data_IF_096980253336
#
_entry.id   IF_096980253336
#
_cell.length_a   1.000
_cell.length_b   1.000
_cell.length_c   1.000
_cell.angle_alpha   90.00
_cell.angle_beta   90.00
_cell.angle_gamma   90.00
#
_symmetry.space_group_name_H-M   'P 1'
#
loop_
_entity.id
_entity.type
_entity.pdbx_description
1 polymer ?
#
# COMPACT_ATOMS: atom_id res chain seq x y z
N UNK A 1 -13.88 30.22 -19.77
CA UNK A 1 -15.11 29.90 -18.55
C UNK A 1 -14.32 28.85 -17.79
N UNK A 2 -14.43 30.19 -16.47
CA UNK A 2 -13.59 29.73 -15.05
C UNK A 2 -14.73 28.41 -14.52
N UNK A 3 -14.01 27.04 -14.48
CA UNK A 3 -14.55 26.39 -13.15
C UNK A 3 -15.18 26.89 -12.05
N UNK A 4 -16.48 26.37 -11.64
CA UNK A 4 -16.75 26.53 -10.08
C UNK A 4 -15.96 26.07 -9.51
N UNK A 5 -15.89 26.69 -8.32
CA UNK A 5 -14.90 26.51 -7.44
C UNK A 5 -14.68 24.79 -6.75
N UNK A 6 -16.15 24.10 -6.59
CA UNK A 6 -16.29 22.60 -6.48
C UNK A 6 -15.81 21.67 -7.52
N UNK A 7 -15.68 22.42 -9.18
CA UNK A 7 -14.95 21.71 -10.08
C UNK A 7 -13.51 22.13 -9.66
N UNK A 8 -12.75 22.77 -9.44
CA UNK A 8 -11.11 23.05 -9.06
C UNK A 8 -10.89 21.92 -7.88
N UNK A 9 -11.33 22.35 -6.71
CA UNK A 9 -11.18 21.61 -5.70
C UNK A 9 -11.15 20.01 -6.16
N UNK A 10 -12.44 19.45 -6.66
CA UNK A 10 -12.38 18.20 -7.38
C UNK A 10 -11.21 17.50 -8.62
N UNK A 11 -10.65 18.61 -9.11
CA UNK A 11 -9.89 18.19 -9.78
C UNK A 11 -8.34 18.55 -9.23
N UNK A 12 -8.21 19.50 -8.31
CA UNK A 12 -6.80 18.89 -7.47
C UNK A 12 -6.56 17.93 -6.53
N UNK A 13 -8.17 17.16 -6.43
CA UNK A 13 -7.97 15.73 -5.74
C UNK A 13 -7.67 15.10 -6.97
N UNK A 14 -8.15 14.99 -7.85
CA UNK A 14 -7.47 14.18 -8.81
C UNK A 14 -5.71 14.08 -8.85
N UNK A 15 -5.63 15.09 -9.21
CA UNK A 15 -3.99 15.16 -9.40
C UNK A 15 -3.25 14.71 -7.77
N UNK A 16 -3.94 15.38 -6.66
CA UNK A 16 -3.10 14.24 -5.62
C UNK A 16 -3.55 13.11 -5.51
N UNK A 17 -4.44 12.50 -5.86
CA UNK A 17 -4.33 11.16 -6.14
C UNK A 17 -3.45 10.72 -6.76
N UNK A 18 -2.73 11.17 -8.69
CA UNK A 18 -2.35 11.27 -9.44
C UNK A 18 -1.24 10.85 -8.54
N UNK A 19 -0.55 12.22 -7.99
CA UNK A 19 0.97 11.93 -7.55
C UNK A 19 1.22 10.90 -6.07
N UNK A 20 -0.15 10.31 -5.66
CA UNK A 20 -0.11 9.86 -4.32
C UNK A 20 0.27 8.19 -5.04
N UNK A 21 -0.46 8.21 -6.31
CA UNK A 21 -0.30 6.69 -6.91
C UNK A 21 0.96 6.40 -7.64
N UNK A 22 2.05 7.49 -8.12
CA UNK A 22 3.48 7.83 -8.62
C UNK A 22 4.31 7.35 -7.25
N UNK A 23 4.29 7.93 -6.37
CA UNK A 23 4.75 8.20 -5.07
C UNK A 23 4.49 5.84 -4.54
N UNK A 24 3.38 5.81 -4.83
CA UNK A 24 3.36 4.28 -4.36
C UNK A 24 4.10 3.38 -5.01
N UNK A 25 4.00 3.71 -6.55
CA UNK A 25 4.70 3.03 -7.75
C UNK A 25 6.35 3.03 -7.33
N UNK A 26 6.73 4.18 -6.69
CA UNK A 26 8.34 4.25 -6.64
C UNK A 26 8.71 3.38 -5.44
N UNK A 27 8.07 3.05 -4.72
CA UNK A 27 8.24 1.89 -3.50
C UNK A 27 8.91 0.11 -4.60
N UNK A 28 8.08 0.30 -5.28
CA UNK A 28 8.83 -1.20 -5.60
C UNK A 28 10.26 -1.19 -6.51
N UNK A 29 10.13 -0.28 -7.37
CA UNK A 29 11.56 0.52 -8.01
C UNK A 29 12.75 0.61 -7.11
N UNK A 30 12.37 1.06 -5.78
CA UNK A 30 13.43 1.28 -4.82
C UNK A 30 13.84 0.22 -3.64
N UNK A 31 13.17 -0.75 -3.84
CA UNK A 31 12.94 -1.93 -3.26
C UNK A 31 13.90 -2.88 -4.06
N UNK A 32 13.57 -3.09 -5.51
CA UNK A 32 14.40 -3.65 -6.62
C UNK A 32 16.09 -2.68 -6.20
N UNK A 33 15.92 -1.76 -6.14
CA UNK A 33 17.64 -1.59 -5.82
C UNK A 33 18.47 -1.41 -4.67
N UNK A 34 17.50 -1.91 -3.72
CA UNK A 34 17.75 -2.08 -2.30
C UNK A 34 18.42 -3.71 -2.40
N UNK A 35 17.82 -4.19 -3.27
CA UNK A 35 18.53 -6.05 -2.58
C UNK A 35 19.56 -6.46 -3.10
N UNK A 36 20.13 -5.49 -4.22
CA UNK A 36 21.47 -5.48 -4.84
C UNK A 36 22.61 -5.68 -3.66
N UNK A 37 22.48 -4.96 -3.10
CA UNK A 37 22.99 -4.38 -1.69
C UNK A 37 22.98 -5.52 -0.40
N UNK A 38 22.11 -6.37 -0.75
CA UNK A 38 22.34 -7.40 0.65
C UNK A 38 21.37 -7.39 1.40
N UNK A 39 20.24 -6.55 1.27
CA UNK A 39 19.36 -6.34 2.48
C UNK A 39 18.15 -6.95 2.45
N UNK A 40 17.45 -7.74 3.19
CA UNK A 40 16.15 -8.69 3.17
C UNK A 40 14.63 -8.11 3.01
N UNK A 41 13.94 -8.56 2.76
CA UNK A 41 12.54 -7.93 2.70
C UNK A 41 12.35 -7.05 4.12
N UNK A 42 12.38 -7.83 5.02
CA UNK A 42 11.98 -7.74 6.73
C UNK A 42 12.43 -6.41 6.90
N UNK A 43 13.85 -6.27 7.09
CA UNK A 43 14.80 -5.42 7.45
C UNK A 43 14.12 -4.33 6.72
N UNK A 44 14.36 -4.34 4.93
CA UNK A 44 14.28 -3.32 4.47
C UNK A 44 12.87 -2.73 4.53
N UNK A 45 11.53 -3.22 4.73
CA UNK A 45 10.36 -2.83 5.73
C UNK A 45 10.16 -2.16 6.84
N UNK A 46 11.10 -2.92 7.82
CA UNK A 46 11.11 -2.70 9.27
C UNK A 46 12.06 -1.53 9.62
N UNK A 47 13.17 -0.98 8.31
CA UNK A 47 13.97 0.24 8.24
C UNK A 47 12.73 1.25 7.48
N UNK A 48 12.09 0.90 6.29
CA UNK A 48 11.03 2.74 6.08
C UNK A 48 9.88 2.76 6.64
N UNK A 49 8.98 1.28 7.58
CA UNK A 49 8.35 1.37 9.17
C UNK A 49 8.98 3.10 9.93
N UNK A 50 9.93 2.58 10.02
CA UNK A 50 10.58 2.80 11.43
C UNK A 50 11.46 3.97 11.12
N UNK A 51 11.63 4.65 9.82
CA UNK A 51 11.81 5.98 9.04
C UNK A 51 10.40 6.75 9.12
N UNK A 52 9.82 6.33 8.81
CA UNK A 52 8.13 6.79 8.70
C UNK A 52 7.54 6.84 9.91
N UNK A 53 7.67 6.35 10.85
CA UNK A 53 7.17 6.40 12.27
C UNK A 53 6.71 7.73 13.19
N UNK A 54 8.35 8.05 12.96
CA UNK A 54 8.22 9.76 13.64
C UNK A 54 6.75 11.16 13.10
N UNK A 55 6.87 10.94 12.04
CA UNK A 55 5.67 11.51 11.54
C UNK A 55 4.31 11.27 10.93
N UNK A 56 4.38 9.82 11.34
CA UNK A 56 3.11 9.39 12.22
C UNK A 56 2.37 9.47 13.02
N UNK A 57 3.45 8.84 14.42
CA UNK A 57 3.19 9.12 15.59
C UNK A 57 2.42 10.70 15.79
N UNK A 58 3.35 11.88 15.31
CA UNK A 58 3.15 13.27 15.50
C UNK A 58 1.99 14.08 14.73
N UNK A 59 1.65 12.96 13.76
CA UNK A 59 0.40 13.67 13.01
C UNK A 59 -0.67 12.49 13.78
N UNK A 60 -0.85 11.21 14.35
CA UNK A 60 -1.77 10.57 14.87
C UNK A 60 -2.19 11.33 16.48
N UNK A 61 -0.80 11.82 17.19
CA UNK A 61 -1.05 12.44 18.16
C UNK A 61 -1.92 13.61 18.00
N UNK A 62 -1.85 14.62 16.88
CA UNK A 62 -2.36 16.13 16.84
C UNK A 62 -3.56 15.37 16.63
N UNK A 63 -4.02 15.14 15.87
CA UNK A 63 -5.44 13.95 15.32
C UNK A 63 -5.85 13.37 16.66
N UNK A 64 -5.42 12.90 17.43
CA UNK A 64 -6.34 12.56 18.95
C UNK A 64 -6.53 13.72 19.37
N UNK A 65 -6.04 14.95 19.89
CA UNK A 65 -6.18 15.67 20.75
C UNK A 65 -7.47 16.97 19.72
N UNK A 66 -8.07 16.95 18.94
CA UNK A 66 -8.78 17.12 18.03
C UNK A 66 -10.04 16.09 17.33
N UNK A 67 -9.86 15.07 17.26
CA UNK A 67 -10.85 14.35 17.35
C UNK A 67 -11.33 13.50 18.52
N UNK A 68 -12.78 13.28 18.62
CA UNK A 68 -13.37 12.27 19.32
C UNK A 68 -12.27 11.06 20.37
N UNK A 69 -12.61 10.48 21.04
CA UNK A 69 -12.03 9.02 22.01
C UNK A 69 -12.42 8.28 21.17
N UNK A 70 -11.50 6.97 20.81
CA UNK A 70 -11.65 6.01 20.25
C UNK A 70 -12.27 4.77 20.93
N UNK A 71 -13.56 4.15 20.44
CA UNK A 71 -14.13 3.19 21.08
C UNK A 71 -13.49 2.19 20.83
N UNK A 72 -13.18 0.91 22.02
CA UNK A 72 -12.69 -0.34 21.58
C UNK A 72 -12.47 -1.23 20.33
N UNK A 73 -14.45 -0.50 19.72
CA UNK A 73 -14.29 -1.06 18.15
C UNK A 73 -13.61 -0.79 16.76
N UNK A 74 -13.35 0.74 17.47
CA UNK A 74 -12.74 1.68 16.47
C UNK A 74 -11.18 1.39 16.33
N UNK A 75 -10.69 0.84 17.45
CA UNK A 75 -9.55 0.45 17.77
C UNK A 75 -9.07 -1.42 17.31
N UNK A 76 -10.19 -2.17 17.30
CA UNK A 76 -9.94 -3.61 17.06
C UNK A 76 -10.37 -3.27 14.90
N UNK A 77 -11.02 -2.11 14.71
CA UNK A 77 -10.88 -2.11 13.47
C UNK A 77 -9.77 -1.55 12.64
N UNK A 78 -9.05 -0.56 13.18
CA UNK A 78 -7.79 -0.10 13.03
C UNK A 78 -6.41 -1.03 12.90
N UNK A 79 -6.83 -1.74 14.32
CA UNK A 79 -6.08 -2.90 14.14
C UNK A 79 -6.06 -4.27 12.89
N UNK A 80 -7.18 -4.44 12.84
CA UNK A 80 -7.09 -5.51 12.08
C UNK A 80 -6.73 -4.67 10.34
N UNK A 81 -7.30 -3.70 9.97
CA UNK A 81 -7.36 -3.53 9.20
C UNK A 81 -6.01 -2.34 8.34
N UNK A 82 -5.22 -2.41 9.75
CA UNK A 82 -3.47 -1.92 9.49
C UNK A 82 -2.60 -3.27 9.72
N UNK A 83 -3.22 -4.41 9.98
CA UNK A 83 -2.67 -5.46 9.63
C UNK A 83 -2.28 -6.40 8.61
N UNK A 84 -3.87 -6.10 8.10
CA UNK A 84 -4.09 -6.83 6.24
C UNK A 84 -3.44 -5.70 5.82
N UNK A 85 -4.23 -4.39 5.48
CA UNK A 85 -4.00 -3.13 4.78
C UNK A 85 -2.08 -2.95 4.58
N UNK A 86 -1.69 -2.84 5.60
CA UNK A 86 -0.64 -2.31 5.68
C UNK A 86 0.72 -2.87 5.73
N UNK A 87 0.43 -3.92 6.93
CA UNK A 87 1.63 -4.77 7.26
C UNK A 87 1.39 -5.99 6.35
N UNK A 88 0.37 -6.73 5.80
CA UNK A 88 0.51 -8.51 5.77
C UNK A 88 0.44 -7.91 3.82
N UNK A 89 -0.37 -6.60 3.24
CA UNK A 89 0.19 -6.53 2.14
C UNK A 89 1.57 -6.06 1.42
N UNK A 90 2.05 -5.07 2.84
CA UNK A 90 3.64 -4.57 2.78
C UNK A 90 4.83 -5.88 2.67
N UNK A 91 4.38 -6.99 3.69
CA UNK A 91 4.97 -7.99 3.94
C UNK A 91 5.42 -9.23 2.47
N UNK A 92 3.95 -9.32 1.82
CA UNK A 92 3.80 -10.17 1.27
C UNK A 92 3.81 -9.58 -0.16
N UNK A 93 4.23 -7.85 -0.41
CA UNK A 93 5.01 -7.70 -1.77
C UNK A 93 6.07 -7.34 -1.60
N UNK A 94 6.64 -7.39 -0.91
CA UNK A 94 8.37 -7.25 -0.38
C UNK A 94 9.02 -8.32 -1.25
N UNK A 95 8.40 -9.26 -0.15
CA UNK A 95 8.52 -10.90 -0.69
C UNK A 95 8.70 -11.15 -1.98
N UNK A 96 7.54 -11.03 -2.43
CA UNK A 96 7.33 -11.27 -4.03
C UNK A 96 7.99 -10.46 -5.05
N UNK A 97 8.52 -8.68 -4.49
CA UNK A 97 9.55 -8.61 -5.62
C UNK A 97 11.13 -8.79 -4.92
N UNK A 98 11.23 -9.73 -4.05
CA UNK A 98 12.37 -10.63 -4.81
C UNK A 98 12.80 -11.98 -5.90
N UNK A 99 11.42 -12.20 -6.84
CA UNK A 99 11.13 -12.80 -7.37
C UNK A 99 10.70 -12.55 -8.82
N UNK A 100 10.16 -11.63 -8.51
CA UNK A 100 9.73 -11.06 -10.00
C UNK A 100 9.86 -9.78 -10.15
N UNK A 101 9.86 -9.10 -11.34
CA UNK A 101 10.16 -7.99 -11.89
C UNK A 101 9.67 -6.60 -11.10
N UNK A 102 9.57 -5.01 -10.68
CA UNK A 102 9.15 -4.29 -10.70
C UNK A 102 7.92 -3.75 -11.02
N UNK A 103 7.63 -3.72 -12.51
CA UNK A 103 6.89 -3.64 -13.49
C UNK A 103 5.53 -4.94 -13.09
N UNK A 104 6.40 -6.13 -12.88
CA UNK A 104 5.46 -7.33 -13.27
C UNK A 104 4.30 -7.20 -11.65
N UNK A 105 5.84 -6.84 -11.36
CA UNK A 105 4.48 -6.70 -9.18
C UNK A 105 3.37 -5.46 -9.20
N UNK A 106 3.84 -4.51 -9.87
CA UNK A 106 3.20 -3.37 -10.24
C UNK A 106 1.54 -3.36 -10.66
N UNK A 107 1.88 -4.40 -12.23
CA UNK A 107 0.83 -4.77 -13.24
C UNK A 107 -0.27 -6.04 -11.73
N UNK A 108 0.93 -6.69 -11.55
CA UNK A 108 -0.26 -7.48 -10.15
C UNK A 108 -1.31 -6.86 -9.29
N UNK A 109 -0.45 -6.37 -8.63
CA UNK A 109 -0.94 -5.02 -7.49
C UNK A 109 -2.25 -4.51 -7.91
N UNK A 110 -1.88 -3.95 -9.42
CA UNK A 110 -3.03 -2.78 -9.75
C UNK A 110 -4.32 -4.08 -10.23
N UNK A 111 -4.37 -5.06 -9.95
CA UNK A 111 -5.65 -6.29 -9.70
C UNK A 111 -6.34 -6.01 -8.41
N UNK A 112 -5.91 -5.02 -7.96
CA UNK A 112 -6.64 -4.79 -6.05
C UNK A 112 -7.69 -4.22 -6.76
N UNK A 113 -8.31 -3.14 -7.45
CA UNK A 113 -9.39 -2.63 -7.37
C UNK A 113 -10.49 -3.37 -8.28
N UNK A 114 -10.36 -4.40 -9.10
CA UNK A 114 -11.18 -5.40 -9.42
C UNK A 114 -11.45 -6.65 -7.89
N UNK A 115 -10.43 -7.05 -7.61
CA UNK A 115 -10.67 -7.21 -6.07
C UNK A 115 -11.61 -6.72 -5.22
N UNK A 116 -11.14 -5.18 -4.83
CA UNK A 116 -12.11 -4.61 -4.29
C UNK A 116 -13.41 -4.46 -4.41
N UNK A 117 -14.11 -4.43 -5.92
CA UNK A 117 -15.07 -4.21 -6.78
C UNK A 117 -15.82 -6.22 -5.93
N UNK A 118 -15.43 -7.17 -6.61
CA UNK A 118 -15.87 -8.34 -5.82
C UNK A 118 -16.01 -8.52 -4.74
N UNK A 119 -14.91 -7.92 -3.55
CA UNK A 119 -15.41 -8.44 -2.23
C UNK A 119 -16.27 -7.30 -1.72
N UNK A 120 -16.30 -6.39 -2.72
CA UNK A 120 -17.69 -5.39 -2.33
C UNK A 120 -19.07 -6.06 -2.68
N UNK A 121 -19.04 -6.84 -4.22
CA UNK A 121 -20.23 -7.35 -4.37
C UNK A 121 -20.47 -8.67 -3.63
N UNK A 122 -19.76 -9.35 -3.12
CA UNK A 122 -19.77 -10.37 -1.84
C UNK A 122 -20.23 -10.32 -0.91
N UNK A 123 -19.37 -8.76 0.27
CA UNK A 123 -19.99 -8.81 1.22
C UNK A 123 -20.99 -7.35 1.25
N UNK A 124 -21.54 -7.14 0.41
CA UNK A 124 -22.59 -5.78 0.03
C UNK A 124 -23.47 -5.83 -0.77
N UNK A 125 -23.07 -6.73 -1.61
CA UNK A 125 -24.19 -7.02 -2.48
C UNK A 125 -24.40 -6.08 -3.75
N UNK A 126 -23.25 -5.38 -3.82
CA UNK A 126 -23.15 -4.45 -4.67
C UNK A 126 -23.31 -5.18 -6.72
N UNK A 127 -24.18 -4.63 -7.20
CA UNK A 127 -24.25 -4.79 -8.88
C UNK A 127 -23.20 -4.52 -9.46
N UNK A 128 -22.67 -5.54 -9.82
CA UNK A 128 -21.40 -5.47 -10.81
C UNK A 128 -21.67 -5.08 -12.41
N UNK A 129 -21.18 -4.07 -12.83
CA UNK A 129 -21.76 -3.79 -14.20
C UNK A 129 -20.70 -3.93 -15.29
N UNK A 130 -20.86 -4.06 -16.32
CA UNK A 130 -20.30 -4.84 -17.95
C UNK A 130 -18.94 -3.89 -18.03
N UNK A 131 -18.96 -2.84 -17.46
CA UNK A 131 -17.81 -2.05 -17.62
C UNK A 131 -16.54 -2.32 -16.44
N UNK A 132 -16.92 -2.68 -15.60
CA UNK A 132 -16.38 -3.64 -14.32
C UNK A 132 -15.25 -4.80 -15.04
N UNK A 133 -16.32 -5.76 -15.43
CA UNK A 133 -15.89 -6.99 -16.30
C UNK A 133 -14.80 -6.36 -17.43
N UNK A 134 -15.11 -5.78 -18.56
CA UNK A 134 -14.46 -5.30 -19.50
C UNK A 134 -13.19 -4.90 -19.26
N UNK A 135 -13.25 -4.16 -17.93
CA UNK A 135 -11.70 -3.42 -17.58
C UNK A 135 -10.84 -4.43 -16.85
N UNK A 136 -11.92 -5.43 -15.99
CA UNK A 136 -10.92 -6.69 -15.40
C UNK A 136 -10.68 -7.59 -16.30
N UNK A 137 -11.02 -7.88 -17.33
CA UNK A 137 -10.29 -8.42 -18.28
C UNK A 137 -9.08 -8.20 -19.38
N UNK A 138 -9.57 -7.03 -19.31
CA UNK A 138 -8.12 -6.06 -20.10
C UNK A 138 -7.04 -6.03 -18.94
N UNK A 139 -7.38 -5.56 -17.83
CA UNK A 139 -5.88 -5.75 -16.95
C UNK A 139 -5.73 -7.31 -16.16
N UNK A 140 -6.38 -7.87 -16.87
CA UNK A 140 -6.07 -9.43 -16.57
C UNK A 140 -5.15 -9.84 -17.95
N UNK A 141 -5.55 -9.42 -19.23
CA UNK A 141 -4.87 -9.53 -19.96
C UNK A 141 -3.42 -9.06 -19.58
N UNK A 142 -3.30 -7.77 -19.77
CA UNK A 142 -2.04 -7.36 -19.36
C UNK A 142 -0.99 -7.59 -18.87
N UNK A 143 -1.35 -7.85 -17.39
CA UNK A 143 -0.73 -9.17 -16.60
C UNK A 143 -0.41 -9.98 -16.80
N UNK A 144 -0.96 -11.25 -17.74
CA UNK A 144 -0.95 -12.51 -18.29
C UNK A 144 0.32 -12.09 -19.35
N UNK A 145 0.45 -10.94 -20.25
CA UNK A 145 1.20 -10.36 -21.87
C UNK A 145 2.93 -10.46 -20.27
N UNK A 146 2.43 -9.70 -19.54
CA UNK A 146 3.94 -9.36 -18.67
C UNK A 146 4.46 -10.46 -17.50
N UNK A 147 3.86 -11.72 -17.78
CA UNK A 147 3.79 -12.33 -17.25
C UNK A 147 4.67 -13.84 -17.86
N UNK A 148 4.27 -13.52 -18.97
CA UNK A 148 5.30 -14.17 -20.34
C UNK A 148 6.24 -13.66 -20.63
N UNK A 149 6.49 -12.53 -20.75
CA UNK A 149 7.89 -11.65 -20.98
C UNK A 149 8.49 -11.57 -19.45
N UNK A 150 8.38 -11.63 -18.44
CA UNK A 150 9.17 -12.51 -17.35
C UNK A 150 10.40 -13.48 -17.31
N UNK A 151 8.77 -14.28 -17.69
CA UNK A 151 9.17 -16.22 -17.97
C UNK A 151 10.65 -16.14 -19.19
N UNK A 152 10.25 -15.30 -20.58
CA UNK A 152 11.05 -15.56 -21.60
C UNK A 152 12.06 -14.98 -21.27
N UNK A 153 12.34 -13.55 -20.23
CA UNK A 153 13.69 -13.02 -19.75
C UNK A 153 14.40 -13.88 -18.94
N UNK A 154 13.67 -14.63 -17.81
CA UNK A 154 14.13 -14.82 -17.04
C UNK A 154 14.37 -16.58 -16.62
N UNK A 155 13.54 -17.31 -17.41
CA UNK A 155 13.91 -18.70 -17.01
C UNK A 155 13.26 -19.48 -16.30
N UNK A 156 13.06 -18.95 -15.34
CA UNK A 156 12.42 -19.69 -14.08
C UNK A 156 10.71 -19.53 -13.83
N UNK A 157 9.86 -20.25 -14.31
CA UNK A 157 8.37 -20.06 -14.56
C UNK A 157 7.72 -20.50 -12.71
N UNK A 158 8.52 -21.02 -12.28
CA UNK A 158 8.17 -21.79 -10.98
C UNK A 158 8.09 -20.92 -9.74
N UNK A 159 9.56 -19.99 -9.91
CA UNK A 159 9.69 -18.59 -8.91
C UNK A 159 9.15 -17.25 -9.54
N UNK A 160 8.91 -17.06 -10.65
CA UNK A 160 7.90 -15.90 -11.48
C UNK A 160 6.32 -15.98 -10.46
N UNK A 161 6.19 -17.31 -10.37
CA UNK A 161 4.86 -17.97 -10.22
C UNK A 161 4.69 -17.49 -8.59
N UNK A 162 5.42 -18.24 -7.57
CA UNK A 162 5.52 -17.42 -6.45
C UNK A 162 5.58 -16.01 -6.44
N UNK A 163 6.31 -15.54 -6.97
CA UNK A 163 6.31 -13.94 -6.88
C UNK A 163 5.19 -13.11 -6.87
N UNK A 164 4.49 -13.90 -8.19
CA UNK A 164 3.17 -13.39 -8.67
C UNK A 164 1.96 -13.53 -7.56
N UNK A 165 1.84 -15.01 -6.92
CA UNK A 165 1.44 -15.54 -5.74
C UNK A 165 1.34 -14.24 -4.35
N UNK A 166 2.23 -14.15 -4.06
CA UNK A 166 2.74 -13.19 -3.06
C UNK A 166 2.06 -11.82 -3.20
N UNK A 167 2.35 -11.13 -4.46
CA UNK A 167 2.19 -9.81 -4.80
C UNK A 167 0.41 -9.62 -5.03
N UNK A 168 -0.13 -10.96 -5.89
CA UNK A 168 -1.63 -10.93 -5.35
C UNK A 168 -1.94 -11.25 -4.31
N UNK A 169 -1.49 -11.95 -3.27
CA UNK A 169 -1.93 -12.03 -2.08
C UNK A 169 -2.15 -10.80 -1.23
N UNK A 170 -0.61 -10.26 -1.27
CA UNK A 170 -0.66 -8.28 -1.57
C UNK A 170 -2.05 -7.67 -1.94
N UNK A 171 -1.78 -8.07 -3.16
CA UNK A 171 -2.95 -7.11 -3.61
C UNK A 171 -4.56 -7.25 -2.97
N UNK A 172 -4.88 -8.43 -2.64
CA UNK A 172 -6.27 -9.33 -1.57
C UNK A 172 -6.23 -8.50 -0.52
N UNK A 173 -5.11 -8.41 0.46
CA UNK A 173 -4.94 -8.09 1.46
C UNK A 173 -5.03 -6.46 1.81
N UNK A 174 -4.43 -5.88 0.48
CA UNK A 174 -5.09 -4.08 0.15
C UNK A 174 -6.31 -4.07 0.00
N UNK A 175 -6.75 -4.68 -1.00
CA UNK A 175 -8.26 -4.63 -1.32
C UNK A 175 -9.25 -4.82 -0.04
N UNK A 176 -9.12 -5.66 0.82
CA UNK A 176 -9.73 -6.24 2.13
C UNK A 176 -9.80 -5.12 2.66
N UNK A 177 -8.23 -4.22 3.19
CA UNK A 177 -8.32 -2.59 3.75
C UNK A 177 -9.07 -1.65 2.97
N UNK A 178 -9.16 -1.52 1.60
CA UNK A 178 -9.38 -0.52 0.81
C UNK A 178 -11.49 -0.84 1.10
N UNK A 179 -11.83 -1.81 0.46
CA UNK A 179 -13.23 -2.32 1.45
C UNK A 179 -13.68 -1.94 2.31
N UNK A 180 -12.85 -2.29 3.57
CA UNK A 180 -13.27 -1.91 5.23
C UNK A 180 -13.05 -0.75 5.65
N UNK A 181 -11.99 -0.18 4.99
CA UNK A 181 -11.96 1.40 5.56
C UNK A 181 -12.54 2.87 5.24
N UNK A 182 -13.95 2.21 4.18
CA UNK A 182 -14.60 3.20 4.09
C UNK A 182 -15.50 3.92 5.49
N UNK A 183 -16.36 3.01 6.09
CA UNK A 183 -16.59 3.63 7.39
C UNK A 183 -16.01 3.91 8.55
N UNK A 184 -14.71 3.49 8.40
CA UNK A 184 -13.68 4.04 9.61
C UNK A 184 -13.26 5.63 9.17
N UNK A 185 -12.91 5.30 7.99
CA UNK A 185 -12.37 6.99 6.90
C UNK A 185 -13.39 7.95 7.32
N UNK A 186 -14.70 7.70 7.16
CA UNK A 186 -15.87 8.50 7.06
C UNK A 186 -16.00 9.11 8.64
N UNK A 187 -15.93 8.00 9.31
CA UNK A 187 -16.11 8.18 11.02
C UNK A 187 -14.35 9.17 11.98
N UNK A 188 -13.62 8.66 11.35
CA UNK A 188 -12.46 9.10 12.29
C UNK A 188 -11.73 10.20 11.16
N UNK A 189 -12.01 10.38 9.94
CA UNK A 189 -11.30 11.48 8.91
C UNK A 189 -10.07 10.44 8.40
N UNK A 190 -9.70 10.55 7.16
CA UNK A 190 -8.85 9.81 6.56
C UNK A 190 -7.51 9.42 6.89
N UNK A 191 -7.02 11.42 7.54
CA UNK A 191 -5.83 11.15 7.88
C UNK A 191 -5.79 10.85 9.49
N UNK A 192 -6.35 10.44 10.11
CA UNK A 192 -6.35 9.86 11.59
C UNK A 192 -6.26 8.43 11.11
N UNK A 193 -7.08 7.88 10.32
CA UNK A 193 -7.59 6.50 10.55
C UNK A 193 -6.29 6.27 9.92
N UNK A 194 -5.32 6.80 8.92
CA UNK A 194 -4.26 6.19 8.01
C UNK A 194 -2.93 5.94 8.69
N UNK A 195 -2.77 7.17 9.46
CA UNK A 195 -1.89 7.46 10.48
C UNK A 195 -2.01 5.98 11.98
N UNK A 196 -3.21 5.85 12.11
CA UNK A 196 -3.24 5.26 12.83
C UNK A 196 -3.18 3.39 12.53
N UNK A 197 -3.04 3.39 11.17
CA UNK A 197 -3.05 2.17 10.75
C UNK A 197 -2.11 1.82 10.16
N UNK A 198 -1.04 2.57 9.76
CA UNK A 198 0.18 2.75 9.53
C UNK A 198 0.95 2.47 10.87
N UNK A 199 0.75 3.01 11.85
CA UNK A 199 1.57 3.12 13.14
C UNK A 199 0.92 1.72 13.64
N UNK A 200 0.17 0.73 13.58
CA UNK A 200 -0.25 -0.52 14.16
C UNK A 200 0.47 -1.58 12.48
N UNK A 201 0.55 -1.34 11.78
CA UNK A 201 1.38 -2.09 11.00
C UNK A 201 3.31 -1.64 11.36
N UNK A 202 3.59 -0.42 11.42
CA UNK A 202 4.95 -0.18 12.09
C UNK A 202 5.39 -1.36 13.60
N UNK A 203 4.31 -1.23 14.46
CA UNK A 203 4.43 -2.29 15.40
C UNK A 203 4.67 -3.49 15.03
N UNK A 204 3.55 -3.69 13.70
CA UNK A 204 3.74 -5.75 13.47
C UNK A 204 5.28 -6.22 12.92
N UNK A 205 5.57 -4.70 11.74
CA UNK A 205 6.73 -4.97 11.90
C UNK A 205 7.79 -4.98 12.14
N UNK A 206 7.84 -4.16 13.32
CA UNK A 206 8.87 -4.41 14.18
C UNK A 206 8.95 -5.54 15.43
N UNK A 207 7.80 -6.32 15.72
CA UNK A 207 7.39 -7.38 16.46
C UNK A 207 7.86 -8.62 15.22
N UNK A 208 7.48 -8.63 13.98
CA UNK A 208 8.19 -9.39 12.95
C UNK A 208 9.36 -9.82 13.04
N UNK A 209 9.93 -8.35 12.63
CA UNK A 209 11.42 -8.23 12.61
C UNK A 209 12.22 -8.73 14.05
N UNK A 210 11.61 -8.36 15.18
CA UNK A 210 12.38 -8.92 16.43
C UNK A 210 12.28 -10.56 16.34
N UNK A 211 11.25 -11.48 15.32
CA UNK A 211 11.15 -12.59 15.79
C UNK A 211 11.75 -13.68 15.10
N UNK A 212 12.30 -12.73 13.57
CA UNK A 212 13.00 -14.03 12.84
C UNK A 212 14.18 -12.53 12.07
N UNK A 213 14.70 -12.06 12.54
CA UNK A 213 15.98 -11.14 12.28
C UNK A 213 16.63 -10.67 13.84
N UNK A 214 18.08 -10.72 13.86
CA UNK A 214 19.14 -10.29 14.47
C UNK A 214 18.93 -9.11 14.32
N UNK A 215 19.32 -8.24 15.64
CA UNK A 215 19.17 -6.66 15.59
C UNK A 215 20.59 -6.32 14.92
N UNK A 216 21.72 -6.68 14.97
CA UNK A 216 22.84 -6.23 13.93
C UNK A 216 22.41 -6.23 12.52
N UNK A 217 20.82 -7.27 11.92
CA UNK A 217 20.31 -6.89 10.66
C UNK A 217 20.45 -5.71 10.07
N UNK A 218 19.75 -4.93 10.95
CA UNK A 218 19.51 -3.56 10.86
C UNK A 218 20.73 -2.33 10.55
N UNK A 219 21.87 -2.94 10.80
CA UNK A 219 23.47 -2.74 10.19
C UNK A 219 23.73 -2.29 9.08
N UNK A 220 22.93 -1.79 8.11
CA UNK A 220 23.06 -2.03 6.50
C UNK A 220 23.35 -0.43 6.35
N UNK A 221 24.00 -0.60 4.64
CA UNK A 221 24.96 -0.07 4.13
C UNK A 221 24.71 1.31 3.88
N UNK A 222 25.16 2.25 3.52
CA UNK A 222 24.15 3.52 3.42
C UNK A 222 23.71 3.85 2.96
N UNK A 223 24.03 2.97 0.89
CA UNK A 223 23.02 2.59 0.08
C UNK A 223 21.42 2.75 0.40
N UNK A 224 21.46 1.61 1.15
CA UNK A 224 19.77 0.88 1.55
C UNK A 224 19.18 1.96 3.06
N UNK A 225 20.04 2.89 3.59
CA UNK A 225 19.37 3.60 4.32
C UNK A 225 18.50 5.02 3.63
N UNK A 226 19.41 5.40 2.87
CA UNK A 226 19.72 6.15 1.53
C UNK A 226 17.67 5.83 0.75
N UNK A 227 17.98 4.58 0.62
CA UNK A 227 16.98 4.06 -0.53
C UNK A 227 15.34 3.69 0.51
N UNK A 228 15.92 3.47 1.76
CA UNK A 228 14.59 2.95 2.50
C UNK A 228 14.09 4.51 3.67
N UNK A 229 14.81 5.65 3.60
CA UNK A 229 14.55 6.64 3.72
C UNK A 229 14.24 7.47 2.59
N UNK A 230 14.18 7.24 1.22
CA UNK A 230 13.59 7.75 0.04
C UNK A 230 12.04 7.05 0.14
N UNK A 231 12.30 5.94 0.07
CA UNK A 231 10.85 4.73 0.62
C UNK A 231 9.45 5.72 1.64
N UNK A 232 10.22 5.47 2.53
CA UNK A 232 9.99 6.13 3.71
C UNK A 232 8.97 7.42 3.69
N UNK A 233 9.67 8.41 2.62
CA UNK A 233 9.61 9.77 2.66
C UNK A 233 8.61 9.65 1.36
N UNK A 234 8.50 9.23 0.22
CA UNK A 234 8.30 9.46 -1.40
C UNK A 234 7.32 7.95 -1.77
N UNK A 235 7.39 7.30 -1.19
CA UNK A 235 6.67 6.06 -0.96
C UNK A 235 5.74 5.34 0.08
N UNK A 236 5.41 6.56 1.01
CA UNK A 236 4.46 6.03 2.38
C UNK A 236 4.14 7.32 2.62
N UNK A 237 4.50 8.19 3.22
CA UNK A 237 4.77 9.49 4.20
C UNK A 237 3.87 10.39 3.06
N UNK A 238 4.26 10.72 2.39
CA UNK A 238 3.75 11.38 0.84
C UNK A 238 2.61 11.39 0.47
N UNK A 239 2.47 10.16 -0.61
CA UNK A 239 1.69 9.22 -1.17
C UNK A 239 -0.11 8.94 0.16
N UNK A 240 0.47 8.97 1.66
CA UNK A 240 -0.44 8.30 2.25
C UNK A 240 -1.35 9.90 2.73
N UNK A 241 -0.68 10.76 2.78
CA UNK A 241 -1.26 12.01 3.18
C UNK A 241 -1.80 12.72 1.93
N UNK A 242 -0.97 13.30 0.83
CA UNK A 242 -1.84 12.91 -0.60
C UNK A 242 -2.97 12.41 -0.98
N UNK A 243 -2.87 11.02 -1.08
CA UNK A 243 -4.40 10.02 -1.05
C UNK A 243 -5.16 10.95 -0.10
N UNK A 244 -5.37 10.61 1.64
CA UNK A 244 -5.90 11.27 2.39
C UNK A 244 -6.45 12.98 1.57
N UNK A 245 -6.10 13.58 1.41
CA UNK A 245 -6.37 14.93 0.92
C UNK A 245 -7.03 14.38 -0.45
N UNK A 246 -6.73 13.82 -1.46
CA UNK A 246 -7.47 13.61 -2.47
C UNK A 246 -8.54 13.15 -2.34
N UNK A 247 -9.09 12.21 -1.57
CA UNK A 247 -10.19 11.43 -0.79
C UNK A 247 -11.15 12.49 -0.10
N UNK A 248 -10.54 13.56 0.56
CA UNK A 248 -11.50 14.86 0.91
C UNK A 248 -11.99 15.53 0.22
N UNK A 249 -11.13 15.78 -0.75
CA UNK A 249 -11.26 16.93 -1.88
C UNK A 249 -12.23 16.11 -3.20
N UNK A 250 -12.15 14.96 -3.43
CA UNK A 250 -12.84 14.32 -4.40
C UNK A 250 -14.37 13.93 -4.01
N UNK A 251 -14.51 14.05 -2.72
CA UNK A 251 -15.51 14.00 -2.20
C UNK A 251 -16.34 12.47 -1.76
N UNK A 252 -16.40 11.85 -1.07
CA UNK A 252 -17.45 10.35 -0.65
C UNK A 252 -18.67 11.27 -0.25
#
# INVERSE_FOLDING_TARGET
MAASPAAADARLGVWLAVIASAGFSLKAILAKLAYPHGVDPVTLVALRMLLSAPVFIVVAWREARRGQPLTTRDWVTVCVLGLFGYYGASMLDFYGLLYISAGLERLVLFTYPTLTLLIGWLAQGRRITLREIVASLLCYGGIALAVVHDIEVSGEAATIALGGLLVLGSALSFAIYLTGAAAPIRKLGATRFSALATLVSTVAVGIHFAAVRPFDALAQPAPVWWLAAAMALFATVLPVFLQSAAIRRMGA
#
